data_IF_354474981301
#
_entry.id   IF_354474981301
#
_cell.length_a   1.000
_cell.length_b   1.000
_cell.length_c   1.000
_cell.angle_alpha   90.00
_cell.angle_beta   90.00
_cell.angle_gamma   90.00
#
_symmetry.space_group_name_H-M   'P 1'
#
loop_
_entity.id
_entity.type
_entity.pdbx_description
1 polymer ?
#
# COMPACT_ATOMS: atom_id res chain seq x y z
N UNK A 1 -15.31 -0.92 7.68
CA UNK A 1 -15.42 -1.32 5.93
C UNK A 1 -13.88 -1.73 5.96
N UNK A 2 -14.00 -2.08 4.09
CA UNK A 2 -12.12 -2.88 3.77
C UNK A 2 -12.10 -1.83 2.69
N UNK A 3 -10.34 -1.60 2.67
CA UNK A 3 -9.60 -0.88 1.51
C UNK A 3 -8.67 -1.93 1.24
N UNK A 4 -7.45 -0.81 0.20
CA UNK A 4 -6.35 -1.58 -0.03
C UNK A 4 -5.25 -0.43 0.09
N UNK A 5 -4.10 -1.07 0.60
CA UNK A 5 -3.10 0.37 0.67
C UNK A 5 -2.01 0.03 -0.23
N UNK A 6 -1.42 0.60 -1.15
CA UNK A 6 -0.26 0.07 -1.78
C UNK A 6 0.67 1.34 -1.64
N UNK A 7 0.57 2.49 -0.86
CA UNK A 7 1.52 3.03 -0.69
C UNK A 7 1.13 4.40 0.89
N UNK A 8 -0.03 4.09 1.48
CA UNK A 8 -0.87 4.58 2.51
C UNK A 8 -2.18 4.62 2.55
N UNK A 9 -2.66 4.24 1.29
CA UNK A 9 -4.58 4.50 0.76
C UNK A 9 -5.66 3.98 1.84
N UNK A 10 -4.98 3.07 3.04
CA UNK A 10 -5.63 3.04 4.74
C UNK A 10 -5.52 3.83 5.70
N UNK A 11 -4.00 4.18 5.35
CA UNK A 11 -3.81 4.60 6.20
C UNK A 11 -3.88 5.82 6.57
N UNK A 12 -3.41 6.87 5.40
CA UNK A 12 -4.15 8.56 5.38
C UNK A 12 -4.93 8.69 5.31
N UNK A 13 -6.29 8.03 4.58
CA UNK A 13 -7.83 8.83 4.59
C UNK A 13 -8.29 8.16 6.44
N UNK A 14 -7.78 7.25 6.88
CA UNK A 14 -8.01 6.72 8.06
C UNK A 14 -7.40 7.81 9.17
N UNK A 15 -6.59 8.42 8.89
CA UNK A 15 -5.92 9.59 9.45
C UNK A 15 -6.72 11.25 9.15
N UNK A 16 -7.01 11.42 8.02
CA UNK A 16 -7.69 12.36 7.79
C UNK A 16 -9.26 12.09 7.94
N UNK A 17 -9.73 11.53 8.31
CA UNK A 17 -11.36 10.86 8.83
C UNK A 17 -11.36 10.83 10.41
N UNK A 18 -10.55 10.30 11.59
CA UNK A 18 -10.50 10.51 12.46
C UNK A 18 -10.76 9.10 12.86
N UNK A 19 -10.58 8.46 12.03
CA UNK A 19 -10.61 6.83 12.01
C UNK A 19 -9.62 5.45 12.22
N UNK A 20 -9.93 4.36 12.93
CA UNK A 20 -8.57 3.60 12.73
C UNK A 20 -8.26 2.59 11.49
N UNK A 21 -7.25 2.81 10.78
CA UNK A 21 -6.87 1.79 9.50
C UNK A 21 -6.01 0.64 9.81
N UNK A 22 -5.96 -0.36 9.53
CA UNK A 22 -4.81 -1.03 9.42
C UNK A 22 -4.33 -1.79 8.03
N UNK A 23 -3.52 -1.10 7.95
CA UNK A 23 -2.19 -1.51 6.70
C UNK A 23 -1.54 -3.27 7.45
N UNK A 24 -2.05 -4.26 7.07
CA UNK A 24 -1.66 -5.46 7.51
C UNK A 24 -0.26 -6.03 6.49
N UNK A 25 0.49 -6.74 7.14
CA UNK A 25 1.54 -7.51 6.79
C UNK A 25 1.48 -7.83 5.09
N UNK A 26 1.99 -7.92 4.35
CA UNK A 26 2.09 -8.60 3.42
C UNK A 26 2.04 -10.06 3.22
N UNK A 27 0.58 -10.31 2.16
CA UNK A 27 0.79 -11.99 2.44
C UNK A 27 0.03 -12.18 3.58
N UNK A 28 -0.86 -11.37 4.68
CA UNK A 28 -1.33 -12.00 5.64
C UNK A 28 -2.59 -11.57 5.17
N UNK A 29 -3.42 -11.17 4.34
CA UNK A 29 -4.43 -11.48 3.91
C UNK A 29 -4.40 -11.44 1.86
N UNK A 30 -5.06 -12.38 1.83
CA UNK A 30 -6.19 -12.70 0.13
C UNK A 30 -5.92 -11.41 -0.61
N UNK A 31 -5.62 -11.29 -1.31
CA UNK A 31 -5.41 -10.19 -2.84
C UNK A 31 -6.15 -10.93 -3.89
N UNK A 32 -6.63 -12.40 -3.80
CA UNK A 32 -7.87 -12.66 -4.26
C UNK A 32 -8.68 -11.53 -4.79
N UNK A 33 -9.15 -11.48 -5.97
CA UNK A 33 -10.22 -10.67 -6.92
C UNK A 33 -10.19 -9.40 -6.30
N UNK A 34 -9.03 -8.75 -6.02
CA UNK A 34 -8.52 -7.62 -5.96
C UNK A 34 -7.87 -6.88 -7.07
N UNK A 35 -8.53 -6.08 -7.63
CA UNK A 35 -7.88 -5.16 -9.12
C UNK A 35 -6.72 -4.58 -8.37
N UNK A 36 -5.49 -5.04 -9.32
CA UNK A 36 -3.96 -5.00 -8.71
C UNK A 36 -3.72 -3.76 -9.92
N UNK A 37 -3.07 -2.60 -8.34
CA UNK A 37 -2.39 -1.36 -8.83
C UNK A 37 -1.14 -1.98 -8.93
N UNK A 38 -0.53 -2.06 -7.77
CA UNK A 38 1.02 -2.31 -7.20
C UNK A 38 1.27 -3.44 -7.02
N UNK A 39 1.44 -4.83 -7.80
CA UNK A 39 0.71 -6.29 -7.06
C UNK A 39 2.11 -6.55 -5.75
N UNK A 40 3.51 -5.70 -5.80
CA UNK A 40 4.65 -5.60 -5.03
C UNK A 40 3.78 -5.32 -3.80
N UNK A 41 2.80 -4.53 -3.39
CA UNK A 41 2.80 -3.01 -2.71
C UNK A 41 1.36 -3.37 -1.67
N UNK A 42 0.51 -3.67 -3.01
CA UNK A 42 -0.94 -3.78 -2.57
C UNK A 42 -1.16 -4.54 -1.18
N UNK A 43 -1.81 -3.99 -0.08
CA UNK A 43 -3.02 -5.05 0.94
C UNK A 43 -3.91 -4.72 1.23
N UNK A 44 -4.73 -5.51 1.45
CA UNK A 44 -6.35 -5.22 2.17
C UNK A 44 -6.15 -5.56 3.36
N UNK A 45 -7.06 -4.09 3.51
CA UNK A 45 -6.87 -3.87 5.19
C UNK A 45 -8.54 -3.52 6.16
N UNK A 46 -8.59 -3.82 7.32
CA UNK A 46 -9.89 -2.76 7.51
C UNK A 46 -9.60 -1.71 7.59
N UNK A 47 -10.99 -0.77 8.07
CA UNK A 47 -11.11 0.59 8.55
C UNK A 47 -12.11 0.37 10.09
N UNK A 48 -12.00 0.78 10.73
CA UNK A 48 -12.89 0.54 12.74
C UNK A 48 -13.16 1.91 12.52
N UNK A 49 -14.25 2.59 14.10
CA UNK A 49 -14.11 3.33 14.96
C UNK A 49 -13.10 3.02 15.87
N UNK A 50 -12.63 2.00 16.10
CA UNK A 50 -12.07 1.51 17.31
C UNK A 50 -10.95 0.58 16.99
N UNK A 51 -9.63 0.25 17.54
CA UNK A 51 -8.55 -1.07 17.66
C UNK A 51 -9.41 -2.62 17.45
N UNK A 52 -10.35 -2.37 18.64
CA UNK A 52 -10.92 -3.56 18.52
C UNK A 52 -11.71 -3.80 17.39
N UNK A 53 -12.80 -3.21 16.91
CA UNK A 53 -13.17 -3.36 15.92
C UNK A 53 -12.35 -3.67 14.36
N UNK A 54 -11.18 -3.13 14.54
CA UNK A 54 -10.28 -3.31 13.62
C UNK A 54 -9.58 -4.66 13.39
N UNK A 55 -9.34 -5.36 14.40
CA UNK A 55 -9.15 -6.61 14.98
C UNK A 55 -9.74 -7.50 15.00
N UNK A 56 -10.86 -7.86 14.75
CA UNK A 56 -11.91 -8.41 14.67
C UNK A 56 -11.98 -8.67 12.92
N UNK A 57 -12.51 -7.37 12.53
CA UNK A 57 -12.56 -7.77 11.03
C UNK A 57 -11.29 -8.16 10.42
N UNK A 58 -9.83 -7.76 11.08
CA UNK A 58 -8.42 -8.57 10.30
C UNK A 58 -8.48 -10.30 10.76
N UNK A 59 -8.63 -10.46 12.06
CA UNK A 59 -9.13 -12.06 12.32
C UNK A 59 -9.61 -12.77 11.52
N UNK A 60 -11.05 -11.89 11.25
CA UNK A 60 -11.91 -12.64 10.16
C UNK A 60 -11.49 -12.87 8.99
N UNK A 61 -10.31 -11.90 8.22
CA UNK A 61 -9.62 -12.08 6.78
C UNK A 61 -8.45 -12.10 6.62
N UNK A 62 -7.94 -12.20 7.40
CA UNK A 62 -6.13 -13.04 7.76
C UNK A 62 -6.59 -14.58 7.49
N UNK A 63 -5.29 -14.77 6.79
CA UNK A 63 -5.26 -16.09 6.78
C UNK A 63 -4.28 -17.18 5.13
N UNK A 64 -4.21 -18.51 5.31
CA UNK A 64 -3.68 -18.58 3.67
C UNK A 64 -4.95 -19.03 2.90
N UNK A 65 -4.59 -18.20 1.22
CA UNK A 65 -5.62 -18.63 0.45
C UNK A 65 -5.23 -18.72 -0.79
N UNK A 66 -4.50 -20.41 -0.73
CA UNK A 66 -3.99 -20.96 -2.15
C UNK A 66 -4.17 -19.99 -3.78
N UNK A 67 -5.34 -19.43 -3.52
CA UNK A 67 -5.68 -18.58 -5.06
C UNK A 67 -5.06 -17.28 -5.14
N UNK A 68 -4.30 -16.99 -3.94
CA UNK A 68 -3.19 -15.90 -4.05
C UNK A 68 -1.80 -16.57 -3.47
N UNK A 69 -0.96 -16.29 -4.41
CA UNK A 69 0.54 -17.17 -4.54
C UNK A 69 1.57 -16.38 -3.63
N UNK A 70 1.40 -15.10 -3.27
CA UNK A 70 1.65 -14.36 -1.91
C UNK A 70 1.13 -14.90 -0.64
N UNK A 71 0.27 -15.41 -0.37
CA UNK A 71 -0.26 -15.64 0.74
C UNK A 71 0.43 -16.09 1.55
N UNK A 72 0.50 -16.09 3.37
CA UNK A 72 1.56 -16.62 3.76
C UNK A 72 1.21 -18.12 4.26
N UNK A 73 1.73 -18.86 4.33
CA UNK A 73 1.13 -20.05 5.19
C UNK A 73 1.05 -19.67 6.39
N UNK A 74 0.28 -20.88 7.31
CA UNK A 74 0.11 -20.65 8.74
C UNK A 74 1.78 -21.11 8.96
N UNK A 75 2.58 -21.82 8.48
CA UNK A 75 4.00 -21.83 9.33
C UNK A 75 4.75 -20.87 9.18
N UNK A 76 4.71 -19.77 7.84
CA UNK A 76 5.39 -18.43 8.08
C UNK A 76 4.94 -17.54 9.20
N UNK A 77 3.61 -17.63 9.18
CA UNK A 77 2.37 -16.70 10.18
C UNK A 77 2.64 -17.00 11.62
N UNK A 78 2.58 -18.21 11.82
CA UNK A 78 3.19 -18.92 13.61
C UNK A 78 4.15 -18.39 13.75
N UNK A 79 5.52 -17.95 12.90
CA UNK A 79 7.09 -17.96 13.63
C UNK A 79 6.78 -16.30 14.32
N UNK A 80 5.61 -15.67 14.54
CA UNK A 80 5.75 -14.59 14.87
C UNK A 80 6.11 -14.47 16.59
N UNK A 81 7.17 -14.51 17.08
CA UNK A 81 8.00 -14.92 18.88
C UNK A 81 7.01 -14.30 19.87
N UNK A 82 6.04 -14.86 20.08
CA UNK A 82 5.42 -14.39 21.62
C UNK A 82 6.46 -14.02 22.79
N UNK A 83 6.03 -12.41 23.48
CA UNK A 83 7.46 -12.20 24.51
C UNK A 83 8.62 -11.39 24.18
N UNK A 84 8.28 -10.59 22.29
CA UNK A 84 9.49 -9.71 22.32
C UNK A 84 9.86 -8.79 23.38
N UNK A 85 11.16 -7.96 23.14
CA UNK A 85 11.51 -6.59 24.10
C UNK A 85 10.44 -5.44 24.06
N UNK A 86 10.09 -5.50 25.38
CA UNK A 86 8.85 -4.05 24.85
C UNK A 86 10.20 -2.55 24.33
N UNK A 87 10.38 -2.83 23.24
CA UNK A 87 11.07 -1.78 22.74
C UNK A 87 10.96 -1.40 21.55
N UNK A 88 10.78 0.34 21.26
CA UNK A 88 9.96 1.31 20.46
C UNK A 88 11.09 1.53 19.47
N UNK A 89 11.61 1.69 18.56
CA UNK A 89 12.08 2.21 17.42
C UNK A 89 11.68 3.32 16.91
N UNK A 90 12.11 4.81 17.07
CA UNK A 90 11.13 5.90 16.22
C UNK A 90 12.39 6.32 15.73
N UNK A 91 12.66 6.83 14.09
CA UNK A 91 13.27 7.54 13.54
C UNK A 91 13.19 9.13 13.95
N UNK A 92 13.70 9.66 14.31
CA UNK A 92 13.40 11.18 15.37
C UNK A 92 13.52 11.98 14.36
N UNK A 93 14.78 12.28 13.78
CA UNK A 93 15.49 12.47 12.77
C UNK A 93 14.20 12.39 11.42
N UNK A 94 13.17 11.83 11.12
CA UNK A 94 12.09 11.81 10.01
C UNK A 94 10.79 13.14 10.70
N UNK A 95 11.04 12.67 12.25
CA UNK A 95 9.63 12.59 12.38
C UNK A 95 9.82 14.56 12.66
N UNK A 96 10.97 15.27 13.43
CA UNK A 96 11.37 16.23 13.90
C UNK A 96 11.47 17.03 12.37
N UNK A 97 11.32 16.73 11.11
CA UNK A 97 11.41 17.02 9.86
C UNK A 97 10.82 18.43 9.76
N UNK A 98 10.96 19.51 8.57
CA UNK A 98 10.77 20.40 8.35
C UNK A 98 9.33 20.25 7.78
N UNK A 99 7.98 21.00 8.06
CA UNK A 99 6.62 20.74 7.23
C UNK A 99 5.98 19.70 8.51
N UNK A 100 5.97 19.13 9.37
CA UNK A 100 5.31 18.42 10.41
C UNK A 100 4.73 19.70 11.05
N UNK A 101 3.39 19.75 10.94
CA UNK A 101 2.57 20.62 11.86
C UNK A 101 2.86 20.11 12.97
N UNK A 102 2.79 21.58 14.15
CA UNK A 102 2.89 21.58 15.63
C UNK A 102 1.88 20.87 16.49
N UNK A 103 0.98 20.39 15.82
CA UNK A 103 -0.15 20.52 16.80
C UNK A 103 -0.06 18.29 16.66
N UNK A 104 0.38 17.60 15.55
CA UNK A 104 0.32 16.58 14.91
C UNK A 104 2.08 16.22 15.88
N UNK A 105 2.73 17.07 15.95
CA UNK A 105 4.18 16.92 16.54
C UNK A 105 4.15 16.73 17.93
N UNK A 106 3.14 17.47 18.66
CA UNK A 106 2.39 17.36 19.85
C UNK A 106 2.00 16.29 20.31
N UNK A 107 1.16 15.85 19.49
CA UNK A 107 0.23 14.66 19.95
C UNK A 107 1.11 13.35 19.89
N UNK A 108 2.15 13.43 18.80
CA UNK A 108 3.13 12.05 18.53
C UNK A 108 3.88 11.92 19.99
N UNK A 109 4.52 12.91 20.64
CA UNK A 109 5.24 13.31 21.36
C UNK A 109 4.56 12.61 22.87
N UNK A 110 2.95 13.39 22.98
CA UNK A 110 2.50 12.93 24.16
C UNK A 110 1.86 11.38 23.89
N UNK A 111 2.07 10.80 22.47
CA UNK A 111 2.05 8.88 22.20
C UNK A 111 2.80 8.48 22.54
N UNK A 112 4.07 9.19 22.34
CA UNK A 112 5.63 8.40 23.19
C UNK A 112 5.42 8.36 24.47
N UNK A 113 5.09 9.28 25.25
CA UNK A 113 5.30 9.17 26.17
C UNK A 113 4.18 8.25 27.23
N UNK A 114 3.19 8.09 26.70
CA UNK A 114 2.28 7.17 26.76
C UNK A 114 2.42 5.84 27.35
N UNK A 115 2.93 5.39 25.93
CA UNK A 115 3.80 4.32 25.54
C UNK A 115 4.79 4.14 26.82
N UNK A 116 6.05 4.68 26.83
CA UNK A 116 7.12 4.69 27.93
C UNK A 116 6.40 4.45 28.92
N UNK A 117 5.07 5.20 29.24
CA UNK A 117 4.70 5.28 30.91
C UNK A 117 3.85 3.83 30.86
N UNK A 118 3.55 2.94 29.98
CA UNK A 118 2.88 1.20 29.78
C UNK A 118 4.60 0.81 29.81
N UNK A 119 5.82 0.78 29.94
CA UNK A 119 6.95 0.46 30.28
C UNK A 119 7.54 -0.21 29.24
N UNK A 120 7.56 0.50 27.84
CA UNK A 120 8.27 0.31 26.51
C UNK A 120 9.40 1.15 26.38
N UNK A 121 10.45 0.91 26.23
CA UNK A 121 11.62 1.57 26.37
C UNK A 121 11.41 1.69 24.57
N UNK A 122 11.64 3.13 24.18
CA UNK A 122 11.16 3.92 23.29
C UNK A 122 13.23 4.42 22.80
N UNK A 123 13.85 4.01 21.83
CA UNK A 123 15.14 4.40 21.18
C UNK A 123 14.65 5.13 19.77
N UNK A 124 16.08 5.85 19.77
CA UNK A 124 15.99 6.74 18.75
C UNK A 124 16.91 5.88 17.50
N UNK A 125 16.07 5.74 16.04
CA UNK A 125 16.59 4.79 15.75
C UNK A 125 17.17 5.58 14.01
N UNK A 126 18.04 5.36 13.25
CA UNK A 126 18.26 5.42 11.81
C UNK A 126 18.04 4.92 10.99
N UNK A 127 16.62 5.25 10.13
CA UNK A 127 16.72 4.72 8.54
C UNK A 127 17.09 5.20 7.70
N UNK A 128 18.21 5.25 7.22
CA UNK A 128 19.20 5.80 6.29
C UNK A 128 18.78 6.21 4.88
N UNK A 129 17.58 5.64 4.16
CA UNK A 129 16.76 5.52 3.10
C UNK A 129 15.14 6.29 3.17
N UNK A 130 15.08 6.35 4.17
CA UNK A 130 14.04 6.82 4.54
C UNK A 130 12.80 7.94 3.96
N UNK A 131 13.95 9.12 3.45
CA UNK A 131 13.90 9.63 2.79
C UNK A 131 13.73 9.87 0.77
N UNK A 132 14.38 9.02 0.59
CA UNK A 132 13.70 8.21 -0.48
C UNK A 132 12.91 7.63 -1.10
N UNK A 133 12.70 7.21 -0.52
CA UNK A 133 11.05 5.73 -0.56
C UNK A 133 9.74 6.60 -1.23
N UNK A 134 9.69 7.72 -0.75
CA UNK A 134 8.52 8.54 -2.13
C UNK A 134 8.84 8.50 -3.30
N UNK A 135 10.00 8.68 -3.11
CA UNK A 135 10.53 8.59 -5.24
C UNK A 135 10.59 6.93 -5.16
N UNK A 136 11.07 6.01 -5.00
CA UNK A 136 11.31 5.13 -4.98
C UNK A 136 9.88 4.34 -4.92
N UNK A 137 9.02 4.57 -4.30
CA UNK A 137 7.55 3.98 -4.60
C UNK A 137 6.81 4.37 -5.70
N UNK A 138 7.32 5.37 -6.19
CA UNK A 138 6.61 6.11 -7.58
C UNK A 138 6.79 5.52 -8.72
N UNK A 139 8.48 5.42 -8.60
CA UNK A 139 8.97 4.69 -10.17
C UNK A 139 8.13 3.40 -9.91
N UNK A 140 8.40 2.60 -8.71
CA UNK A 140 7.87 1.02 -8.59
C UNK A 140 6.17 1.21 -9.18
N UNK A 141 5.88 2.06 -8.59
CA UNK A 141 4.26 1.84 -8.48
C UNK A 141 4.01 2.00 -10.12
N UNK A 142 4.23 2.80 -10.33
CA UNK A 142 4.16 3.41 -12.16
C UNK A 142 4.46 2.04 -12.97
N UNK A 143 5.17 1.43 -12.73
CA UNK A 143 6.03 0.55 -13.54
C UNK A 143 5.01 -0.63 -13.08
N UNK A 144 4.79 -1.25 -12.25
CA UNK A 144 3.29 -2.20 -11.65
C UNK A 144 2.45 -1.81 -12.33
N UNK A 145 1.81 -0.56 -12.21
CA UNK A 145 0.29 0.12 -12.68
C UNK A 145 0.07 -0.06 -14.44
N UNK A 146 0.97 -0.08 -14.85
CA UNK A 146 1.09 -0.05 -16.58
C UNK A 146 0.94 -1.58 -16.86
N UNK A 147 1.83 -2.60 -16.10
CA UNK A 147 1.59 -3.58 -16.46
C UNK A 147 0.22 -4.31 -16.00
N UNK A 148 0.04 -4.34 -14.84
CA UNK A 148 -1.04 -4.60 -14.24
C UNK A 148 -2.18 -4.06 -15.09
N UNK A 149 -2.54 -3.16 -15.21
CA UNK A 149 -3.73 -2.12 -16.06
C UNK A 149 -3.30 -2.90 -17.64
N UNK A 150 -2.75 -3.42 -17.81
CA UNK A 150 -2.72 -4.15 -19.37
C UNK A 150 -3.85 -4.85 -19.93
N UNK A 151 -3.95 -5.55 -18.45
CA UNK A 151 -4.88 -6.81 -18.71
C UNK A 151 -6.14 -6.38 -19.30
N UNK A 152 -6.69 -5.01 -18.31
CA UNK A 152 -7.80 -4.27 -19.00
C UNK A 152 -8.30 -3.81 -20.40
N UNK A 153 -8.39 -4.78 -21.30
CA UNK A 153 -7.85 -4.49 -22.86
C UNK A 153 -9.39 -4.53 -23.64
N UNK A 154 -10.59 -4.50 -22.76
CA UNK A 154 -11.44 -4.67 -22.98
C UNK A 154 -12.33 -5.63 -24.06
N UNK A 155 -11.05 -7.06 -23.99
CA UNK A 155 -11.68 -8.41 -24.56
C UNK A 155 -11.93 -9.20 -23.41
N UNK A 156 -11.07 -9.46 -22.21
CA UNK A 156 -11.58 -10.19 -20.90
C UNK A 156 -11.93 -9.15 -20.05
N UNK A 157 -11.11 -8.55 -19.71
CA UNK A 157 -11.36 -7.45 -18.75
C UNK A 157 -11.86 -5.92 -18.77
N UNK A 158 -12.81 -5.64 -18.30
CA UNK A 158 -12.71 -3.52 -18.44
C UNK A 158 -14.24 -3.49 -19.12
N UNK A 159 -13.83 -1.87 -19.62
CA UNK A 159 -14.90 -1.65 -20.28
C UNK A 159 -14.99 -2.42 -21.85
N UNK A 160 -15.56 -2.94 -22.52
CA UNK A 160 -15.63 -3.32 -23.59
C UNK A 160 -16.15 -1.71 -24.96
N UNK A 161 -15.48 -1.23 -25.85
CA UNK A 161 -16.03 -0.31 -26.54
C UNK A 161 -15.85 -0.79 -28.14
N UNK A 162 -17.01 -1.18 -28.71
CA UNK A 162 -16.75 -1.54 -30.23
C UNK A 162 -15.85 -0.70 -31.30
N UNK A 163 -15.18 -1.13 -31.92
CA UNK A 163 -14.61 -0.54 -32.96
C UNK A 163 -14.71 -1.14 -33.89
N UNK A 164 -13.98 -0.89 -34.93
CA UNK A 164 -14.03 -1.13 -36.72
C UNK A 164 -13.16 -2.28 -36.63
N UNK A 165 -12.24 -2.50 -36.29
CA UNK A 165 -11.00 -3.42 -35.83
C UNK A 165 -11.00 -3.67 -34.86
N UNK A 166 -9.87 -4.35 -34.22
CA UNK A 166 -10.38 -4.99 -33.24
C UNK A 166 -8.71 -4.03 -32.48
N UNK A 167 -7.86 -3.54 -33.08
CA UNK A 167 -6.97 -2.57 -32.54
C UNK A 167 -8.09 -1.23 -32.37
N UNK A 168 -9.04 -1.04 -33.07
CA UNK A 168 -9.58 0.33 -32.81
C UNK A 168 -10.28 -0.04 -31.41
N UNK A 169 -11.20 -1.08 -31.79
CA UNK A 169 -12.04 -1.76 -29.88
C UNK A 169 -11.10 -1.30 -29.13
N UNK A 170 -9.32 -2.04 -28.98
CA UNK A 170 -8.83 -2.19 -27.99
C UNK A 170 -8.47 -0.53 -28.18
N UNK A 171 -8.44 0.49 -28.67
CA UNK A 171 -7.55 1.59 -28.15
C UNK A 171 -9.07 2.69 -27.26
N UNK A 172 -10.18 2.63 -28.16
CA UNK A 172 -11.38 3.09 -27.82
C UNK A 172 -12.05 2.42 -26.33
N UNK A 173 -11.98 1.26 -26.03
CA UNK A 173 -12.33 1.00 -24.84
C UNK A 173 -11.20 1.40 -23.67
N UNK A 174 -9.63 1.70 -23.81
CA UNK A 174 -8.83 1.72 -22.65
C UNK A 174 -8.91 3.50 -23.01
N UNK A 175 -9.47 4.28 -23.98
CA UNK A 175 -9.36 5.24 -23.68
C UNK A 175 -10.32 5.95 -22.73
N UNK A 176 -11.78 5.15 -23.22
CA UNK A 176 -13.28 5.14 -22.99
C UNK A 176 -13.07 5.07 -21.48
N UNK A 177 -12.82 3.81 -20.91
CA UNK A 177 -12.68 3.07 -19.79
C UNK A 177 -11.54 3.72 -18.64
N UNK A 178 -10.42 4.67 -18.83
CA UNK A 178 -9.34 5.31 -18.61
C UNK A 178 -9.74 6.37 -17.85
N UNK A 179 -9.63 6.96 -17.14
CA UNK A 179 -9.74 8.59 -16.48
C UNK A 179 -8.16 8.87 -16.73
N UNK A 180 -8.29 10.27 -16.34
CA UNK A 180 -6.84 10.78 -16.76
C UNK A 180 -5.64 10.98 -15.91
N UNK A 181 -5.90 10.54 -14.67
CA UNK A 181 -4.81 10.36 -13.54
C UNK A 181 -4.67 8.73 -13.93
N UNK A 182 -4.99 7.82 -14.16
CA UNK A 182 -4.48 6.10 -14.80
C UNK A 182 -3.88 6.40 -16.03
N UNK A 183 -4.73 7.15 -16.56
CA UNK A 183 -3.44 7.20 -18.11
C UNK A 183 -2.14 7.75 -17.69
N UNK A 184 -2.28 8.52 -17.45
CA UNK A 184 -0.54 9.24 -16.79
C UNK A 184 0.03 8.39 -15.99
N UNK A 185 -0.30 7.38 -15.34
CA UNK A 185 0.31 6.83 -14.57
C UNK A 185 0.70 5.13 -15.30
N UNK A 186 -0.23 4.97 -16.11
CA UNK A 186 0.36 3.97 -17.37
C UNK A 186 1.49 4.50 -18.15
N UNK A 187 1.29 5.52 -18.68
CA UNK A 187 2.30 6.57 -19.57
C UNK A 187 3.57 6.77 -19.01
N UNK A 188 3.72 7.27 -17.44
CA UNK A 188 4.81 7.18 -16.34
C UNK A 188 5.69 5.71 -16.66
N UNK A 189 4.97 4.46 -16.22
CA UNK A 189 5.32 3.20 -15.92
C UNK A 189 5.58 2.89 -17.51
N UNK A 190 5.25 2.87 -18.46
CA UNK A 190 5.93 2.87 -19.52
C UNK A 190 6.86 3.72 -19.87
N UNK A 191 7.31 4.63 -19.93
CA UNK A 191 8.65 5.77 -19.50
C UNK A 191 9.23 4.52 -18.91
N UNK A 192 9.74 4.78 -17.53
CA UNK A 192 10.28 4.27 -16.34
C UNK A 192 10.58 2.71 -17.10
N UNK A 193 9.72 2.07 -17.77
CA UNK A 193 10.25 0.26 -18.12
C UNK A 193 10.95 0.45 -19.70
N UNK A 194 11.27 1.64 -20.30
CA UNK A 194 11.52 1.62 -21.87
C UNK A 194 12.87 1.44 -21.73
N UNK A 195 13.77 1.25 -22.84
CA UNK A 195 14.88 0.92 -22.84
C UNK A 195 15.79 2.35 -22.54
N UNK A 196 16.85 2.04 -22.09
CA UNK A 196 17.58 3.18 -21.23
C UNK A 196 16.81 4.03 -19.89
N UNK A 197 16.09 3.71 -19.79
CA UNK A 197 15.50 4.07 -18.10
C UNK A 197 15.11 2.70 -17.39
N UNK A 198 14.49 1.97 -17.70
CA UNK A 198 14.87 0.60 -16.98
C UNK A 198 16.40 0.16 -15.69
N UNK A 199 17.29 0.47 -16.46
CA UNK A 199 18.28 0.25 -15.94
C UNK A 199 18.84 1.37 -14.69
N UNK A 200 18.52 2.39 -15.55
CA UNK A 200 18.95 3.71 -14.69
C UNK A 200 17.86 3.88 -13.25
N UNK A 201 16.66 3.60 -13.38
CA UNK A 201 15.42 4.43 -12.69
C UNK A 201 14.86 2.92 -12.06
N UNK A 202 14.73 1.88 -12.30
CA UNK A 202 13.65 0.52 -11.95
C UNK A 202 14.58 -0.32 -11.24
#
# INVERSE_FOLDING_TARGET
SLGSDTGGSIRQPASFCGIVGLKTTYGNVSRFGLMAMGSSLDQIGPFGNSVEDVEEVYKLISGHDPMDSTSLTEEVRGRSKEGGRKIIGVPMSFVNREGVDDEVLKNFNESIDKIKSTGYEVKDVDINQLEKALSVYYILMFAEVSSNLARYDGIRYGLSHPGETSIKSYFESRTAGFGAEVRRRILLGTYVLSSGYYDAYY
#
